data_IF_465857122717
#
_entry.id   IF_465857122717
#
_cell.length_a   1.000
_cell.length_b   1.000
_cell.length_c   1.000
_cell.angle_alpha   90.00
_cell.angle_beta   90.00
_cell.angle_gamma   90.00
#
_symmetry.space_group_name_H-M   'P 1'
#
loop_
_entity.id
_entity.type
_entity.pdbx_description
1 polymer ?
#
# COMPACT_ATOMS: atom_id res chain seq x y z
N UNK A 1 3.44 -9.88 -6.62
CA UNK A 1 3.35 -8.78 -5.92
C UNK A 1 4.33 -7.98 -4.65
N UNK A 2 4.04 -9.18 -3.88
CA UNK A 2 4.64 -8.89 -2.57
C UNK A 2 6.19 -8.44 -2.16
N UNK A 3 7.52 -9.61 -2.81
CA UNK A 3 8.55 -9.44 -2.72
C UNK A 3 8.72 -7.97 -4.01
N UNK A 4 8.32 -7.90 -4.65
CA UNK A 4 8.70 -6.61 -5.95
C UNK A 4 8.35 -5.20 -5.65
N UNK A 5 6.85 -5.32 -4.86
CA UNK A 5 7.07 -3.88 -3.74
C UNK A 5 7.75 -3.56 -2.63
N UNK A 6 7.95 -4.59 -2.03
CA UNK A 6 8.72 -4.41 -0.85
C UNK A 6 10.45 -4.01 -1.48
N UNK A 7 10.54 -4.32 -2.24
CA UNK A 7 12.02 -4.31 -3.07
C UNK A 7 11.99 -2.92 -3.67
N UNK A 8 10.65 -2.72 -4.21
CA UNK A 8 10.83 -1.60 -4.78
C UNK A 8 10.95 -0.01 -4.08
N UNK A 9 9.98 -0.65 -3.08
CA UNK A 9 10.05 0.56 -1.55
C UNK A 9 11.17 0.47 -0.87
N UNK A 10 11.97 0.05 -0.42
CA UNK A 10 12.82 -0.66 0.04
C UNK A 10 12.77 0.03 1.35
N UNK A 11 11.69 -0.48 1.99
CA UNK A 11 11.84 0.43 3.29
C UNK A 11 12.48 -0.01 4.58
N UNK A 12 13.03 0.86 5.22
CA UNK A 12 14.41 0.56 5.97
C UNK A 12 13.81 -0.21 6.88
N UNK A 13 12.68 -0.53 7.97
CA UNK A 13 12.23 -1.32 9.09
C UNK A 13 11.65 -2.65 7.86
N UNK A 14 11.20 -2.79 6.87
CA UNK A 14 10.50 -3.42 6.59
C UNK A 14 9.28 -3.46 6.29
N UNK A 15 8.35 -4.10 5.69
CA UNK A 15 6.94 -4.20 5.51
C UNK A 15 6.41 -5.34 5.42
N UNK A 16 5.20 -5.78 6.17
CA UNK A 16 4.41 -6.94 5.96
C UNK A 16 3.58 -6.91 4.87
N UNK A 17 3.29 -7.62 4.07
CA UNK A 17 2.39 -7.56 2.81
C UNK A 17 1.32 -8.75 2.89
N UNK A 18 0.37 -8.32 3.29
CA UNK A 18 -1.12 -9.89 3.32
C UNK A 18 -1.90 -8.99 2.06
N UNK A 19 -2.47 -10.38 1.00
CA UNK A 19 -3.19 -10.66 0.67
C UNK A 19 -4.73 -10.90 1.10
N UNK A 20 -5.83 -9.87 0.73
CA UNK A 20 -6.67 -9.61 1.04
C UNK A 20 -8.05 -10.45 0.40
N UNK A 21 -6.90 -10.91 -0.90
CA UNK A 21 -8.46 -11.02 -2.25
C UNK A 21 -8.61 -9.87 -2.69
N UNK A 22 -9.21 -10.53 -3.77
CA UNK A 22 -10.30 -9.48 -4.52
C UNK A 22 -9.35 -8.17 -5.43
N UNK A 23 -8.04 -8.56 -5.43
CA UNK A 23 -7.24 -7.41 -5.98
C UNK A 23 -6.92 -6.67 -4.53
N UNK A 24 -7.00 -6.62 -3.48
CA UNK A 24 -6.69 -5.73 -2.05
C UNK A 24 -5.88 -6.23 -1.18
N UNK A 25 -4.94 -5.38 -1.04
CA UNK A 25 -3.78 -5.72 0.11
C UNK A 25 -3.32 -4.67 1.27
N UNK A 26 -3.16 -5.51 2.19
CA UNK A 26 -2.77 -4.61 3.57
C UNK A 26 -1.35 -4.92 3.53
N UNK A 27 -0.80 -3.49 3.39
CA UNK A 27 0.79 -3.40 3.57
C UNK A 27 0.93 -2.71 5.49
N UNK A 28 1.84 -2.97 6.14
CA UNK A 28 1.41 -3.10 7.28
C UNK A 28 3.27 -2.60 7.66
N UNK A 29 3.64 -1.14 7.66
CA UNK A 29 4.91 -0.80 7.63
C UNK A 29 5.03 -0.58 8.96
N UNK A 30 7.20 -1.03 9.72
CA UNK A 30 6.94 -1.18 10.93
C UNK A 30 7.96 0.20 10.98
N UNK A 31 7.56 1.46 10.45
CA UNK A 31 8.25 2.72 10.49
C UNK A 31 7.24 3.51 9.52
N UNK A 32 7.05 4.71 10.19
CA UNK A 32 6.13 5.88 9.90
C UNK A 32 6.58 6.50 8.63
N UNK A 33 8.35 6.75 8.30
CA UNK A 33 8.27 7.10 7.88
C UNK A 33 8.48 6.68 6.35
N UNK A 34 8.74 5.15 6.65
CA UNK A 34 8.27 4.31 5.20
C UNK A 34 7.25 4.34 4.70
N UNK A 35 6.14 4.16 5.27
CA UNK A 35 5.03 4.46 4.18
C UNK A 35 4.44 5.89 3.94
N UNK A 36 5.03 6.90 4.63
CA UNK A 36 5.00 8.45 4.42
C UNK A 36 5.66 8.61 2.65
N UNK A 37 7.05 8.11 3.11
CA UNK A 37 7.57 8.15 1.10
C UNK A 37 6.88 7.25 0.23
N UNK A 38 6.13 6.12 0.88
CA UNK A 38 5.36 5.46 -0.56
C UNK A 38 3.96 6.24 -0.94
N UNK A 39 3.66 6.83 0.19
CA UNK A 39 2.27 7.54 -0.58
C UNK A 39 2.61 8.66 -1.05
N UNK A 40 3.77 9.61 -0.53
CA UNK A 40 4.22 10.85 -1.19
C UNK A 40 4.65 10.34 -2.14
N UNK A 41 5.48 9.29 -2.98
CA UNK A 41 6.11 8.84 -3.95
C UNK A 41 4.80 7.80 -5.03
N UNK A 42 3.60 8.24 -5.00
CA UNK A 42 3.13 7.90 -6.18
C UNK A 42 2.83 8.47 -7.22
N UNK A 43 2.57 8.17 -8.28
CA UNK A 43 1.37 6.75 -8.44
C UNK A 43 2.38 5.37 -8.42
N UNK A 44 1.94 4.45 -7.95
CA UNK A 44 2.53 3.66 -8.16
C UNK A 44 2.35 2.34 -8.85
N UNK A 45 3.17 1.29 -9.91
CA UNK A 45 2.19 0.53 -11.08
C UNK A 45 2.33 -0.75 -10.33
N UNK A 46 1.93 -1.99 -10.43
CA UNK A 46 2.48 -3.17 -10.58
C UNK A 46 1.68 -3.91 -11.73
N UNK A 47 2.46 -5.09 -12.15
CA UNK A 47 2.42 -5.37 -13.75
C UNK A 47 0.82 -4.79 -14.45
N UNK A 48 1.73 -3.52 -14.90
CA UNK A 48 0.47 -2.18 -15.53
C UNK A 48 -0.70 -1.91 -15.18
N UNK A 49 -0.85 -2.38 -13.97
CA UNK A 49 -2.06 -1.78 -13.05
C UNK A 49 -1.64 -0.78 -11.95
N UNK A 50 -3.05 0.29 -12.04
CA UNK A 50 -2.17 1.17 -11.11
C UNK A 50 -3.05 0.76 -9.58
N UNK A 51 -1.85 0.86 -8.53
CA UNK A 51 -1.98 0.97 -6.79
C UNK A 51 -3.26 2.09 -6.67
N UNK A 52 -4.07 2.10 -6.26
CA UNK A 52 -4.57 2.99 -5.45
C UNK A 52 -4.66 2.72 -3.78
N UNK A 53 -4.19 3.49 -3.15
CA UNK A 53 -3.48 3.70 -1.86
C UNK A 53 -4.23 4.01 -1.05
N UNK A 54 -4.36 3.71 0.32
CA UNK A 54 -5.05 4.56 1.19
C UNK A 54 -4.54 4.42 2.75
N UNK A 55 -4.55 5.34 3.14
CA UNK A 55 -4.09 5.40 5.00
C UNK A 55 -4.92 4.99 5.91
N UNK A 56 -5.12 4.04 6.04
CA UNK A 56 -5.73 3.31 6.68
C UNK A 56 -6.33 3.65 8.28
N UNK A 57 -7.20 3.93 8.83
CA UNK A 57 -7.64 5.00 10.24
C UNK A 57 -8.18 3.59 11.02
N UNK A 58 -7.60 3.86 11.95
CA UNK A 58 -7.76 2.66 13.36
C UNK A 58 -9.28 1.65 13.40
N UNK A 59 -10.60 2.94 12.77
CA UNK A 59 -12.07 2.15 12.74
C UNK A 59 -12.22 1.89 11.64
N UNK A 60 -11.27 1.77 10.27
CA UNK A 60 -11.64 1.37 9.11
C UNK A 60 -11.22 0.19 9.08
N UNK A 61 -12.45 -0.93 8.65
CA UNK A 61 -12.08 -2.17 8.05
C UNK A 61 -11.59 -2.34 6.63
N UNK A 62 -10.38 -2.79 6.27
CA UNK A 62 -9.48 -2.36 5.09
C UNK A 62 -10.35 -3.50 4.08
N UNK A 63 -11.63 -4.22 4.49
CA UNK A 63 -12.19 -5.18 3.51
C UNK A 63 -12.47 -4.37 2.72
N UNK A 64 -13.57 -3.15 3.16
CA UNK A 64 -14.84 -2.70 2.78
C UNK A 64 -14.37 -0.81 2.36
N UNK A 65 -13.37 -0.22 2.85
CA UNK A 65 -12.79 0.46 2.78
C UNK A 65 -12.69 1.20 1.25
N UNK A 66 -13.57 2.04 0.32
CA UNK A 66 -13.39 2.38 -0.85
C UNK A 66 -12.18 2.59 -1.39
N UNK A 67 -11.94 2.06 -2.99
CA UNK A 67 -10.78 1.86 -2.92
C UNK A 67 -10.96 3.32 -4.74
N UNK A 68 -11.48 3.99 -4.71
CA UNK A 68 -12.11 4.49 -5.88
C UNK A 68 -11.45 5.72 -6.52
N UNK A 69 -10.83 6.34 -5.66
CA UNK A 69 -9.95 8.00 -6.03
C UNK A 69 -8.60 7.96 -5.40
N UNK A 70 -8.01 8.90 -6.87
CA UNK A 70 -6.46 9.25 -6.29
C UNK A 70 -6.63 10.58 -6.39
N UNK A 71 -5.28 11.46 -5.91
CA UNK A 71 -5.48 12.85 -5.81
C UNK A 71 -4.63 13.37 -6.92
N UNK A 72 -3.89 12.34 -7.94
CA UNK A 72 -3.54 13.09 -8.59
C UNK A 72 -4.07 13.05 -10.53
#
# INVERSE_FOLDING_TARGET
MKSTMANLWYPVRGVQIRDLGGKRYLFQFFHVMDMERVLKGSPWTFNNHLLLLHKLQLTEDPLIVPLIYTPF
#
